data_IF_009108227049
#
_entry.id   IF_009108227049
#
_cell.length_a   1.000
_cell.length_b   1.000
_cell.length_c   1.000
_cell.angle_alpha   90.00
_cell.angle_beta   90.00
_cell.angle_gamma   90.00
#
_symmetry.space_group_name_H-M   'P 1'
#
loop_
_entity.id
_entity.type
_entity.pdbx_description
1 polymer ?
#
# COMPACT_ATOMS: atom_id res chain seq x y z
N UNK A 1 -18.17 -16.34 -3.17
CA UNK A 1 -18.04 -14.94 -3.12
C UNK A 1 -17.01 -14.10 -4.04
N UNK A 2 -17.63 -12.99 -4.38
CA UNK A 2 -15.89 -12.20 -5.40
C UNK A 2 -14.80 -11.71 -4.56
N UNK A 3 -13.95 -12.07 -4.95
CA UNK A 3 -12.63 -11.94 -4.82
C UNK A 3 -12.13 -10.61 -4.57
N UNK A 4 -11.76 -9.98 -3.54
CA UNK A 4 -10.73 -8.72 -3.61
C UNK A 4 -10.01 -8.08 -4.86
N UNK A 5 -10.20 -6.93 -5.18
CA UNK A 5 -8.87 -6.90 -5.92
C UNK A 5 -7.71 -6.80 -5.91
N UNK A 6 -7.56 -6.17 -4.40
CA UNK A 6 -6.42 -5.87 -3.27
C UNK A 6 -6.44 -6.18 -2.03
N UNK A 7 -5.12 -6.49 -1.35
CA UNK A 7 -5.43 -6.84 0.24
C UNK A 7 -4.46 -5.86 0.83
N UNK A 8 -4.74 -5.68 2.23
CA UNK A 8 -3.95 -4.59 3.07
C UNK A 8 -3.78 -4.84 4.63
N UNK A 9 -2.57 -4.71 4.58
CA UNK A 9 -1.96 -5.12 5.64
C UNK A 9 -1.68 -4.37 7.05
N UNK A 10 -2.00 -3.85 8.21
CA UNK A 10 -2.10 -2.57 9.61
C UNK A 10 -3.46 -1.91 9.23
N UNK A 11 -4.29 -2.05 10.37
CA UNK A 11 -5.03 -0.82 10.32
C UNK A 11 -4.78 0.20 11.51
N UNK A 12 -3.26 1.13 11.39
CA UNK A 12 -3.65 2.27 11.75
C UNK A 12 -3.97 3.27 11.04
N UNK A 13 -3.91 4.50 11.36
CA UNK A 13 -5.15 5.46 11.21
C UNK A 13 -4.42 5.76 9.30
N UNK A 14 -3.41 5.44 8.89
CA UNK A 14 -3.02 5.43 7.32
C UNK A 14 -3.45 4.67 7.13
N UNK A 15 -3.37 3.17 7.29
CA UNK A 15 -3.96 2.02 6.73
C UNK A 15 -5.26 1.85 6.60
N UNK A 16 -6.14 2.04 7.69
CA UNK A 16 -7.55 2.18 7.69
C UNK A 16 -8.46 3.58 6.69
N UNK A 17 -7.92 4.54 7.31
CA UNK A 17 -7.90 5.81 5.71
C UNK A 17 -7.31 5.43 4.37
N UNK A 18 -6.52 4.52 4.19
CA UNK A 18 -6.24 4.18 2.50
C UNK A 18 -7.34 2.81 2.35
N UNK A 19 -7.54 1.93 3.40
CA UNK A 19 -8.84 0.91 2.96
C UNK A 19 -9.67 1.20 2.72
N UNK A 20 -10.41 2.21 3.41
CA UNK A 20 -11.62 2.89 3.08
C UNK A 20 -11.67 4.06 1.74
N UNK A 21 -10.58 4.40 1.72
CA UNK A 21 -10.66 4.94 0.25
C UNK A 21 -10.98 3.85 -0.95
N UNK A 22 -9.91 3.20 -0.75
CA UNK A 22 -9.94 1.74 -1.96
C UNK A 22 -11.59 1.31 -2.21
N UNK A 23 -11.82 1.10 -0.56
CA UNK A 23 -13.59 0.86 -0.83
C UNK A 23 -14.58 1.54 -1.50
N UNK A 24 -14.16 3.17 -1.11
CA UNK A 24 -15.22 3.88 -1.29
C UNK A 24 -15.37 4.08 -2.71
N UNK A 25 -14.07 4.33 -3.62
CA UNK A 25 -13.53 4.21 -4.81
C UNK A 25 -13.97 2.41 -5.65
N UNK A 26 -15.04 2.05 -5.39
CA UNK A 26 -15.80 0.34 -5.98
C UNK A 26 -15.10 -0.69 -5.63
N UNK A 27 -13.37 -0.56 -4.77
CA UNK A 27 -12.43 -1.72 -5.18
C UNK A 27 -12.56 -2.36 -3.83
N UNK A 28 -13.37 -3.65 -4.09
CA UNK A 28 -12.96 -4.58 -2.92
C UNK A 28 -11.72 -5.09 -2.28
N UNK A 29 -11.84 -4.72 -1.15
CA UNK A 29 -10.38 -5.11 -0.30
C UNK A 29 -10.51 -6.05 0.56
N UNK A 30 -9.64 -7.07 0.83
CA UNK A 30 -9.54 -7.67 2.14
C UNK A 30 -8.70 -6.99 3.20
N UNK A 31 -8.83 -7.23 4.35
CA UNK A 31 -8.03 -6.38 5.75
C UNK A 31 -7.39 -7.47 6.37
N UNK A 32 -6.53 -7.16 6.60
CA UNK A 32 -5.84 -8.02 7.82
C UNK A 32 -4.95 -7.01 9.06
N UNK A 33 -5.28 -7.66 9.85
CA UNK A 33 -4.40 -6.76 11.51
C UNK A 33 -3.96 -7.95 12.26
N UNK A 34 -2.90 -7.73 12.62
CA UNK A 34 -2.30 -9.18 13.64
C UNK A 34 -2.75 -9.24 15.17
N UNK A 35 -3.43 -8.23 15.42
CA UNK A 35 -4.40 -7.95 16.19
C UNK A 35 -5.97 -7.79 15.95
N UNK A 36 -6.78 -9.37 16.72
CA UNK A 36 -8.36 -9.53 16.12
C UNK A 36 -8.97 -7.95 16.19
N UNK A 37 -9.10 -7.87 17.52
CA UNK A 37 -10.20 -6.65 17.87
C UNK A 37 -9.59 -5.40 16.89
N UNK A 38 -8.43 -4.84 16.20
CA UNK A 38 -8.18 -4.03 15.49
C UNK A 38 -9.27 -4.11 14.16
N UNK A 39 -9.47 -5.45 13.92
CA UNK A 39 -10.03 -5.75 12.23
C UNK A 39 -11.35 -5.51 12.20
N UNK A 40 -11.80 -6.14 13.77
CA UNK A 40 -13.22 -5.62 13.89
C UNK A 40 -13.81 -4.53 14.57
N UNK A 41 -12.95 -3.93 14.74
CA UNK A 41 -13.19 -2.29 15.11
C UNK A 41 -13.12 -1.27 13.59
N UNK A 42 -12.33 -1.70 13.12
CA UNK A 42 -12.16 -1.24 11.51
C UNK A 42 -13.54 -1.04 10.92
N UNK A 43 -13.80 -2.94 10.82
CA UNK A 43 -15.34 -3.12 10.34
C UNK A 43 -16.76 -2.74 10.69
N UNK A 44 -16.19 -2.11 12.29
CA UNK A 44 -17.55 -1.51 12.62
C UNK A 44 -17.55 0.29 12.27
N UNK A 45 -16.40 0.42 12.21
CA UNK A 45 -16.27 2.05 11.80
C UNK A 45 -16.27 2.03 9.80
N UNK A 46 -16.57 1.05 9.45
CA UNK A 46 -16.44 1.26 7.86
C UNK A 46 -17.71 1.64 7.13
N UNK A 47 -19.18 1.53 8.33
CA UNK A 47 -20.41 2.45 7.75
C UNK A 47 -21.02 1.32 6.43
N UNK A 48 -21.06 2.42 6.00
CA UNK A 48 -21.90 1.94 4.31
C UNK A 48 -20.88 1.06 3.70
N UNK A 49 -19.21 1.06 3.83
CA UNK A 49 -18.44 1.06 3.23
C UNK A 49 -17.78 -1.07 3.69
N UNK A 50 -18.34 -1.43 4.77
CA UNK A 50 -18.17 -2.32 5.46
C UNK A 50 -18.59 -3.40 4.05
N UNK A 51 -19.62 -3.44 3.17
CA UNK A 51 -19.74 -5.39 2.18
C UNK A 51 -18.95 -4.66 1.20
N UNK A 52 -18.04 -3.81 1.18
CA UNK A 52 -16.75 -3.64 0.46
C UNK A 52 -15.66 -4.20 0.93
N UNK A 53 -15.69 -4.54 1.81
CA UNK A 53 -14.00 -4.82 2.96
C UNK A 53 -14.76 -6.48 3.44
N UNK A 54 -13.42 -7.02 3.13
CA UNK A 54 -13.19 -8.80 3.40
C UNK A 54 -12.70 -8.56 4.74
N UNK A 55 -13.03 -9.02 5.91
CA UNK A 55 -12.39 -9.41 7.10
C UNK A 55 -11.45 -10.50 6.88
N UNK A 56 -9.84 -10.48 6.81
CA UNK A 56 -9.25 -11.86 7.20
C UNK A 56 -8.34 -11.48 8.85
N UNK A 57 -8.54 -12.93 9.24
CA UNK A 57 -8.01 -13.36 10.84
C UNK A 57 -6.69 -13.98 10.68
N UNK A 58 -5.91 -14.47 9.21
CA UNK A 58 -5.04 -14.83 8.81
C UNK A 58 -4.45 -14.40 7.69
N UNK A 59 -3.41 -14.74 7.80
CA UNK A 59 -2.51 -14.22 6.19
C UNK A 59 -3.19 -15.42 5.24
N UNK A 60 -3.30 -16.60 5.86
CA UNK A 60 -3.73 -17.57 4.36
C UNK A 60 -5.06 -17.17 3.88
N UNK A 61 -6.02 -16.92 5.35
CA UNK A 61 -7.62 -16.09 4.45
C UNK A 61 -7.47 -14.89 3.94
N UNK A 62 -5.93 -13.98 4.10
CA UNK A 62 -6.40 -12.96 3.10
C UNK A 62 -5.63 -12.97 1.80
N UNK A 63 -4.58 -14.33 1.41
CA UNK A 63 -4.07 -14.70 0.69
C UNK A 63 -5.49 -15.32 -0.51
N UNK A 64 -6.38 -15.91 0.33
CA UNK A 64 -7.51 -16.59 -0.63
C UNK A 64 -8.18 -15.79 -1.19
N UNK A 65 -8.87 -14.87 0.15
CA UNK A 65 -9.87 -13.85 -0.15
C UNK A 65 -9.45 -12.61 -1.79
N UNK A 66 -7.89 -12.58 -1.94
CA UNK A 66 -7.74 -11.52 -3.00
C UNK A 66 -7.45 -12.47 -4.30
N UNK A 67 -8.06 -11.96 -6.05
CA UNK A 67 -7.91 -12.06 -7.27
C UNK A 67 -6.40 -12.15 -7.63
N UNK A 68 -5.99 -13.39 -7.77
CA UNK A 68 -4.49 -13.64 -8.27
C UNK A 68 -4.03 -12.75 -9.80
N UNK A 69 -2.63 -12.70 -10.60
CA UNK A 69 -1.81 -12.22 -9.05
C UNK A 69 -2.27 -11.28 -7.87
N UNK A 70 -1.81 -11.25 -6.67
CA UNK A 70 -2.29 -11.30 -5.32
C UNK A 70 -1.28 -9.69 -5.05
N UNK A 71 -2.13 -8.46 -5.07
CA UNK A 71 -1.00 -7.35 -4.74
C UNK A 71 -1.62 -6.80 -3.25
N UNK A 72 -0.88 -7.18 -1.91
CA UNK A 72 -0.88 -6.90 -0.58
C UNK A 72 -0.16 -5.53 -0.35
N UNK A 73 -1.06 -4.75 -0.37
CA UNK A 73 -0.22 -3.74 0.69
C UNK A 73 0.00 -3.57 2.05
N UNK A 74 1.03 -3.64 2.61
CA UNK A 74 2.01 -3.44 3.68
C UNK A 74 1.94 -2.04 4.12
N UNK A 75 0.81 -1.65 5.25
CA UNK A 75 0.94 -0.49 5.83
C UNK A 75 1.13 -0.50 7.57
N UNK A 76 2.58 -0.83 7.70
CA UNK A 76 2.84 -0.51 9.38
C UNK A 76 4.38 0.14 9.87
N UNK A 77 4.65 -0.12 10.96
CA UNK A 77 5.68 0.50 11.22
C UNK A 77 7.41 0.57 10.06
N UNK A 78 7.93 1.35 9.54
CA UNK A 78 9.20 0.80 8.64
C UNK A 78 10.24 0.11 9.50
N UNK A 79 11.03 -1.18 8.63
CA UNK A 79 11.85 -1.68 8.77
C UNK A 79 11.47 -2.79 9.51
N UNK A 80 11.79 -3.79 10.49
CA UNK A 80 11.47 -4.73 11.11
C UNK A 80 10.67 -5.43 10.14
N UNK A 81 9.11 -4.55 10.99
CA UNK A 81 8.07 -5.11 10.87
C UNK A 81 7.33 -5.49 9.51
N UNK A 82 8.28 -4.74 8.19
CA UNK A 82 7.54 -4.66 7.50
C UNK A 82 8.44 -6.25 6.80
N UNK A 83 9.99 -6.43 7.22
CA UNK A 83 10.82 -7.90 6.61
C UNK A 83 9.82 -9.13 7.29
N UNK A 84 9.12 -9.21 8.72
CA UNK A 84 8.58 -9.73 9.31
C UNK A 84 6.92 -10.58 8.25
N UNK A 85 6.95 -8.94 8.09
CA UNK A 85 5.57 -9.41 6.95
C UNK A 85 5.69 -9.79 5.83
N UNK A 86 6.81 -9.53 5.24
CA UNK A 86 7.07 -10.10 3.81
C UNK A 86 7.85 -11.46 3.88
N UNK A 87 8.19 -12.21 5.23
CA UNK A 87 8.66 -13.67 5.34
C UNK A 87 7.10 -14.18 5.28
N UNK A 88 6.55 -14.24 6.33
CA UNK A 88 5.27 -14.45 6.30
C UNK A 88 4.19 -14.37 5.12
N UNK A 89 4.53 -13.86 4.10
CA UNK A 89 3.67 -13.89 2.72
C UNK A 89 3.94 -14.57 2.31
N UNK A 90 5.46 -15.03 2.29
CA UNK A 90 5.86 -15.41 1.35
C UNK A 90 5.20 -17.16 1.52
N UNK A 91 4.79 -17.17 3.04
CA UNK A 91 4.36 -19.06 3.44
C UNK A 91 2.63 -18.74 2.49
N UNK A 92 2.29 -17.98 1.88
CA UNK A 92 0.96 -18.17 1.48
C UNK A 92 0.90 -17.64 0.32
N UNK A 93 2.06 -16.89 -0.33
CA UNK A 93 1.59 -16.18 -1.82
C UNK A 93 2.24 -17.01 -2.42
N UNK A 94 2.11 -16.70 -4.09
CA UNK A 94 2.19 -17.71 -5.09
C UNK A 94 2.61 -16.50 -6.45
N UNK A 95 3.46 -17.66 -7.00
CA UNK A 95 4.14 -16.77 -8.47
C UNK A 95 3.26 -15.83 -8.55
N UNK A 96 4.22 -14.65 -8.82
CA UNK A 96 3.54 -13.09 -9.78
C UNK A 96 2.80 -12.85 -9.12
N UNK A 97 2.92 -12.94 -7.87
CA UNK A 97 2.32 -12.15 -6.54
C UNK A 97 2.69 -11.07 -6.45
N UNK A 98 2.16 -10.18 -5.45
CA UNK A 98 2.94 -8.78 -5.35
C UNK A 98 3.00 -8.17 -4.27
N UNK A 99 4.09 -8.07 -3.39
CA UNK A 99 3.82 -7.23 -2.13
C UNK A 99 4.29 -5.84 -1.89
N UNK A 100 3.62 -4.98 -1.55
CA UNK A 100 3.36 -3.87 -2.06
C UNK A 100 3.95 -3.21 -0.06
N UNK A 101 4.55 -2.44 -0.39
CA UNK A 101 5.17 -1.42 0.99
C UNK A 101 5.10 0.08 0.85
N UNK A 102 4.21 0.30 1.93
CA UNK A 102 3.50 1.41 1.31
C UNK A 102 3.74 2.68 2.55
N UNK A 103 4.77 2.14 3.62
CA UNK A 103 5.40 2.45 4.80
C UNK A 103 6.25 3.79 3.64
N UNK A 104 7.11 4.52 4.82
CA UNK A 104 7.86 5.44 4.50
C UNK A 104 9.00 4.76 5.06
N UNK A 105 9.80 4.00 4.26
CA UNK A 105 10.65 3.25 4.19
C UNK A 105 11.59 3.61 3.56
N UNK A 106 13.09 3.55 4.01
CA UNK A 106 14.36 3.26 2.76
C UNK A 106 14.67 3.22 1.88
N UNK A 107 14.99 4.02 0.69
CA UNK A 107 14.65 3.33 -0.34
C UNK A 107 15.63 2.42 -0.98
N UNK A 108 16.71 2.16 -0.12
CA UNK A 108 17.80 1.07 -0.18
C UNK A 108 17.09 0.07 0.78
N UNK A 109 16.52 -0.22 1.47
CA UNK A 109 15.71 -0.83 2.25
C UNK A 109 14.48 -2.00 0.78
N UNK A 110 14.15 -0.80 -0.04
CA UNK A 110 13.07 -1.03 -0.61
C UNK A 110 13.82 -1.93 -1.78
N UNK A 111 15.71 -1.34 -2.32
CA UNK A 111 15.86 -2.48 -3.06
C UNK A 111 16.55 -3.67 -2.98
N UNK A 112 17.13 -3.68 -1.49
CA UNK A 112 17.43 -4.98 -0.47
C UNK A 112 16.47 -6.10 -0.45
N UNK A 113 15.27 -5.51 -0.48
CA UNK A 113 13.95 -6.23 -0.25
C UNK A 113 13.64 -7.07 -1.65
N UNK A 114 13.98 -6.11 -3.18
CA UNK A 114 13.73 -6.25 -4.50
C UNK A 114 14.86 -7.51 -4.60
N UNK A 115 16.13 -7.23 -4.31
CA UNK A 115 17.05 -8.35 -4.64
C UNK A 115 16.89 -9.72 -3.47
N UNK A 116 16.42 -9.70 -2.49
CA UNK A 116 16.27 -11.34 -1.50
C UNK A 116 14.87 -11.69 -1.75
N UNK A 117 14.12 -11.06 -3.00
CA UNK A 117 12.80 -11.66 -3.42
C UNK A 117 13.27 -12.29 -4.69
N UNK A 118 14.39 -11.78 -5.10
CA UNK A 118 14.23 -12.14 -6.54
C UNK A 118 14.79 -14.06 -6.20
N UNK A 119 14.00 -14.21 -7.28
CA UNK A 119 14.11 -16.25 -7.58
C UNK A 119 13.31 -16.52 -6.61
N UNK A 120 12.31 -15.77 -5.69
CA UNK A 120 11.04 -16.95 -5.01
C UNK A 120 9.60 -16.73 -5.62
N UNK A 121 9.68 -16.09 -7.26
CA UNK A 121 8.60 -15.96 -7.54
C UNK A 121 7.51 -15.00 -7.36
N UNK A 122 7.98 -14.03 -6.24
CA UNK A 122 7.02 -13.00 -5.72
C UNK A 122 7.81 -11.97 -6.48
N UNK A 123 6.73 -11.08 -6.64
CA UNK A 123 7.47 -9.60 -7.13
C UNK A 123 6.70 -8.59 -6.21
N UNK A 124 7.85 -7.06 -6.10
CA UNK A 124 7.58 -6.28 -4.87
C UNK A 124 7.34 -4.57 -5.22
N UNK A 125 6.99 -3.77 -4.79
CA UNK A 125 6.64 -2.90 -5.13
C UNK A 125 6.75 -1.68 -3.56
N UNK A 126 8.04 -0.74 -3.82
CA UNK A 126 8.03 0.31 -3.27
C UNK A 126 7.53 1.41 -3.40
N UNK A 127 6.55 1.69 -2.59
CA UNK A 127 4.73 2.71 -2.91
C UNK A 127 5.05 3.78 -2.16
N UNK A 128 5.95 5.42 -2.20
CA UNK A 128 5.55 6.08 -1.43
C UNK A 128 4.24 6.69 -1.47
N UNK A 129 3.55 7.22 -0.32
CA UNK A 129 2.61 7.93 -0.22
C UNK A 129 2.06 8.71 0.49
N UNK A 130 1.46 10.15 -0.20
CA UNK A 130 2.00 11.92 1.22
C UNK A 130 0.60 12.11 0.89
N UNK A 131 0.39 13.63 1.97
CA UNK A 131 -1.49 13.64 2.29
C UNK A 131 -1.48 13.61 3.55
N UNK A 132 -0.74 12.88 4.09
CA UNK A 132 -1.15 12.50 5.79
C UNK A 132 -2.30 11.57 5.89
N UNK A 133 -2.98 11.74 7.17
CA UNK A 133 -4.36 10.77 7.37
C UNK A 133 -5.98 11.03 6.37
N UNK A 134 -5.63 12.24 6.55
CA UNK A 134 -6.82 12.93 5.41
C UNK A 134 -6.48 12.47 3.97
N UNK A 135 -5.37 12.76 3.96
CA UNK A 135 -4.87 12.35 2.52
C UNK A 135 -5.06 10.89 1.98
N UNK A 136 -4.69 10.24 2.75
CA UNK A 136 -4.66 8.91 2.46
C UNK A 136 -6.11 8.33 2.63
N UNK A 137 -7.31 9.27 3.08
CA UNK A 137 -8.66 9.18 2.90
C UNK A 137 -9.36 9.57 1.97
N UNK A 138 -9.12 10.32 1.07
CA UNK A 138 -9.40 11.02 -0.16
C UNK A 138 -8.63 11.51 -1.03
N UNK A 139 -7.36 11.10 -1.13
CA UNK A 139 -6.88 11.11 -2.47
C UNK A 139 -5.14 11.76 -1.85
N UNK A 140 -4.51 10.35 -1.70
CA UNK A 140 -2.96 10.51 -1.50
C UNK A 140 -2.37 10.61 -2.77
N UNK A 141 -1.14 11.68 -3.02
CA UNK A 141 0.06 11.40 -3.97
C UNK A 141 0.74 10.45 -3.54
N UNK A 142 1.00 9.12 -5.13
CA UNK A 142 1.22 7.65 -4.75
C UNK A 142 2.65 7.73 -5.80
N UNK A 143 3.45 7.12 -5.16
CA UNK A 143 4.73 7.00 -5.69
C UNK A 143 5.52 6.11 -6.37
N UNK A 144 5.29 5.59 -7.29
CA UNK A 144 5.43 3.46 -7.34
C UNK A 144 6.66 3.24 -7.92
N UNK A 145 7.37 2.57 -7.17
CA UNK A 145 9.01 1.74 -8.14
C UNK A 145 8.70 0.54 -7.52
N UNK A 146 8.97 -0.33 -8.44
CA UNK A 146 9.02 -1.98 -9.21
C UNK A 146 8.78 -1.76 -10.53
N UNK A 147 8.47 -3.48 -10.92
CA UNK A 147 8.44 -3.88 -12.48
C UNK A 147 7.34 -3.08 -12.93
N UNK A 148 7.48 -2.55 -14.60
CA UNK A 148 6.30 -2.21 -15.23
C UNK A 148 4.70 -2.96 -15.10
N UNK A 149 5.08 -4.48 -15.15
CA UNK A 149 4.34 -5.73 -14.91
C UNK A 149 3.28 -5.36 -13.74
N UNK A 150 4.14 -5.35 -12.29
CA UNK A 150 3.23 -5.33 -11.36
C UNK A 150 2.54 -3.68 -10.84
N UNK A 151 3.53 -2.77 -11.45
CA UNK A 151 2.59 -1.27 -11.56
C UNK A 151 0.99 -1.56 -12.65
N UNK A 152 1.13 -2.18 -13.64
CA UNK A 152 -0.01 -2.42 -14.36
C UNK A 152 -1.70 -3.13 -13.68
N UNK A 153 -0.81 -4.20 -12.73
CA UNK A 153 -1.49 -5.02 -12.29
C UNK A 153 -2.27 -4.00 -11.30
N UNK A 154 -1.51 -3.24 -10.83
CA UNK A 154 -2.50 -2.16 -9.50
C UNK A 154 -3.01 -1.09 -9.74
N UNK A 155 -2.67 -0.32 -11.28
CA UNK A 155 -2.40 1.31 -11.63
C UNK A 155 -4.23 1.42 -11.95
N UNK A 156 -5.18 0.39 -12.34
CA UNK A 156 -6.62 1.07 -11.92
C UNK A 156 -6.79 1.34 -10.42
N UNK A 157 -5.97 0.71 -9.14
CA UNK A 157 -7.04 0.65 -8.09
C UNK A 157 -5.99 2.04 -7.81
N UNK A 158 -5.11 1.95 -8.01
CA UNK A 158 -4.01 3.37 -7.43
C UNK A 158 -4.51 4.60 -8.09
N UNK A 159 -4.42 4.77 -9.60
CA UNK A 159 -4.86 6.04 -9.61
C UNK A 159 -6.30 6.19 -9.58
N UNK A 160 -7.25 5.54 -9.63
CA UNK A 160 -8.61 5.58 -8.78
C UNK A 160 -8.85 6.52 -7.36
N UNK A 161 -8.00 5.92 -6.74
CA UNK A 161 -7.60 6.12 -4.99
C UNK A 161 -6.82 7.72 -4.90
N UNK A 162 -6.14 8.45 -5.61
CA UNK A 162 -5.06 9.43 -5.64
C UNK A 162 -5.72 10.71 -5.96
N UNK A 163 -5.35 11.45 -5.46
CA UNK A 163 -5.70 13.08 -6.19
C UNK A 163 -5.95 13.18 -7.22
N UNK A 164 -6.44 14.10 -7.57
CA UNK A 164 -6.28 14.34 -9.04
C UNK A 164 -6.07 16.01 -9.35
N UNK A 165 -5.34 16.39 -10.04
CA UNK A 165 -5.39 17.64 -10.88
C UNK A 165 -5.79 17.73 -11.87
N UNK A 166 -6.62 18.54 -12.48
CA UNK A 166 -7.47 18.33 -13.69
C UNK A 166 -7.72 17.30 -14.38
N UNK A 167 -8.17 17.18 -13.58
CA UNK A 167 -8.96 14.99 -14.02
C UNK A 167 -7.08 14.42 -14.16
N UNK A 168 -6.40 14.27 -13.45
CA UNK A 168 -4.90 13.90 -14.09
C UNK A 168 -4.71 13.32 -12.54
N UNK A 169 -4.75 11.66 -12.45
CA UNK A 169 -4.78 11.35 -11.41
C UNK A 169 -2.84 11.91 -10.76
N UNK A 170 -3.00 11.68 -9.52
CA UNK A 170 -1.29 12.43 -8.55
C UNK A 170 -1.17 10.58 -8.58
N UNK A 171 -0.72 9.69 -9.61
CA UNK A 171 -0.20 8.51 -9.10
C UNK A 171 0.45 8.00 -10.40
N UNK A 172 1.81 8.07 -10.36
CA UNK A 172 2.94 7.31 -11.27
C UNK A 172 3.73 5.97 -11.00
N UNK A 173 3.75 5.30 -12.05
CA UNK A 173 4.86 4.25 -12.24
C UNK A 173 6.61 5.33 -12.32
N UNK A 174 7.25 4.96 -11.66
CA UNK A 174 8.64 6.04 -11.79
C UNK A 174 9.99 5.54 -11.79
N UNK A 175 9.59 4.41 -11.70
CA UNK A 175 11.35 3.23 -12.34
C UNK A 175 10.92 2.32 -11.19
N UNK A 176 12.54 1.50 -11.69
CA UNK A 176 12.28 0.27 -11.06
C UNK A 176 13.00 -0.31 -9.72
N UNK A 177 12.58 -1.21 -8.75
CA UNK A 177 13.30 -1.08 -7.78
C UNK A 177 12.99 0.06 -6.04
N UNK A 178 13.68 0.65 -5.50
CA UNK A 178 13.63 1.74 -4.88
C UNK A 178 13.07 2.83 -5.40
N UNK A 179 12.65 3.19 -6.79
CA UNK A 179 12.27 4.58 -7.60
C UNK A 179 11.12 5.56 -6.85
N UNK A 180 10.21 4.52 -6.13
CA UNK A 180 8.86 5.50 -5.65
C UNK A 180 9.28 5.61 -4.03
N UNK A 181 9.59 5.15 -3.04
CA UNK A 181 10.40 5.26 -2.18
C UNK A 181 11.74 6.84 -2.10
N UNK A 182 12.28 6.60 -3.13
CA UNK A 182 13.71 7.67 -3.30
C UNK A 182 12.86 8.75 -3.57
N UNK A 183 11.69 9.27 -4.33
CA UNK A 183 10.87 10.31 -4.72
C UNK A 183 10.56 10.66 -3.84
N UNK A 184 9.72 9.93 -2.82
CA UNK A 184 9.04 10.03 -1.56
C UNK A 184 10.29 10.50 -0.35
N UNK A 185 11.19 10.28 -0.90
CA UNK A 185 12.27 10.29 0.32
C UNK A 185 13.03 11.83 -0.19
N UNK A 186 12.79 12.70 -1.56
CA UNK A 186 12.81 13.90 -1.91
C UNK A 186 11.86 14.65 -1.99
N UNK A 187 10.47 14.39 -2.21
CA UNK A 187 9.63 14.98 -1.23
C UNK A 187 9.72 15.06 -0.26
N UNK A 188 10.01 14.79 0.59
CA UNK A 188 9.52 14.78 2.10
C UNK A 188 10.85 15.58 2.67
N UNK A 189 12.32 15.61 1.42
CA UNK A 189 13.50 16.78 1.88
C UNK A 189 13.05 18.31 1.38
N UNK A 190 12.24 18.21 0.61
CA UNK A 190 11.52 19.30 -0.07
C UNK A 190 10.74 20.15 0.69
N UNK A 191 9.86 19.21 1.61
CA UNK A 191 8.77 19.31 2.32
C UNK A 191 9.49 20.60 3.78
N UNK A 192 10.51 19.71 3.83
CA UNK A 192 11.53 20.35 4.95
C UNK A 192 12.03 21.60 4.49
N UNK A 193 12.72 21.95 3.43
CA UNK A 193 12.84 23.46 2.88
C UNK A 193 12.30 24.38 2.91
N UNK A 194 10.69 23.97 2.66
CA UNK A 194 9.77 25.04 2.44
C UNK A 194 8.80 25.40 3.92
N UNK A 195 9.21 24.34 4.71
CA UNK A 195 8.56 24.94 6.45
C UNK A 195 9.69 25.64 6.67
N UNK A 196 10.93 25.12 6.32
CA UNK A 196 12.16 26.30 7.22
C UNK A 196 12.28 27.39 6.43
N UNK A 197 12.00 27.74 5.39
CA UNK A 197 11.82 29.17 4.87
C UNK A 197 10.94 29.79 4.67
N UNK A 198 9.34 29.26 4.78
CA UNK A 198 8.50 30.03 5.94
C UNK A 198 8.35 30.35 7.24
N UNK A 199 8.73 29.40 8.01
CA UNK A 199 9.53 29.65 9.03
C UNK A 199 10.31 31.10 9.45
N UNK A 200 11.05 31.35 8.45
CA UNK A 200 12.17 32.52 8.86
C UNK A 200 11.93 33.57 8.34
N UNK A 201 10.47 33.62 7.39
CA UNK A 201 9.91 34.99 7.36
C UNK A 201 9.26 35.53 8.50
#
# INVERSE_FOLDING_TARGET
MEKAEIGLIGLGTMGSNLALNIAEHGHRIAVFNRTKARTDAFLEGAGSLRDMVVPCYSLEELAAAIKPPRPVIIMVLAGKPVDEQIEALRGVLSDNDIVIDAGNANFRDTMRRFSELSGSGLTFIGMGVSGGEEGARHGPSIMVGGTEDSWKRVERVLTAISAKFKDEPCAAWLGTDGAGHFVKTIHNGIEYADMQMIAEI
#
